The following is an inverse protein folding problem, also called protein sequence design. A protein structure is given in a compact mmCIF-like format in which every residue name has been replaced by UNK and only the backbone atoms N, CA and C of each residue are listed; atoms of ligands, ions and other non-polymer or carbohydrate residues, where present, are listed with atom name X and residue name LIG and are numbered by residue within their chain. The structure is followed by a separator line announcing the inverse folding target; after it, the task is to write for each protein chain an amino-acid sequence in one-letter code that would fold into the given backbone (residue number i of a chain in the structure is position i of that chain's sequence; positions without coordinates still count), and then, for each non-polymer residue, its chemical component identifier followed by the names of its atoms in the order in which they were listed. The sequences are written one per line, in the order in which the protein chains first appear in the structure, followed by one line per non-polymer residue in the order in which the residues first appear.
data_IF_989842107919
#
_entry.id   IF_989842107919
#
_cell.length_a   1.000
_cell.length_b   1.000
_cell.length_c   1.000
_cell.angle_alpha   90.00
_cell.angle_beta   90.00
_cell.angle_gamma   90.00
#
_symmetry.space_group_name_H-M   'P 1'
#
loop_
_entity.id
_entity.type
_entity.pdbx_description
1 polymer ?
#
# COMPACT_ATOMS: atom_id res chain seq x y z
N UNK A 1 1.62 11.43 29.56
CA UNK A 1 0.90 10.24 30.26
C UNK A 1 0.85 9.26 29.57
N UNK A 2 0.14 7.87 30.42
CA UNK A 2 -0.52 6.95 29.89
C UNK A 2 -1.36 6.98 28.85
N UNK A 3 -2.41 8.31 29.39
CA UNK A 3 -3.29 8.19 27.80
C UNK A 3 -3.18 8.63 26.55
N UNK A 4 -1.77 9.16 26.35
CA UNK A 4 -1.93 9.37 25.04
C UNK A 4 -1.23 8.25 24.48
N UNK A 5 -0.73 7.18 25.22
CA UNK A 5 -0.10 6.08 24.23
C UNK A 5 -1.76 4.68 24.65
N UNK A 6 -2.78 5.38 25.14
CA UNK A 6 -3.79 4.04 25.19
C UNK A 6 -4.65 5.03 23.86
N UNK A 7 -4.24 6.20 23.68
CA UNK A 7 -5.70 6.83 22.74
C UNK A 7 -4.99 6.63 21.09
N UNK A 8 -3.62 6.72 21.08
CA UNK A 8 -3.35 6.45 19.91
C UNK A 8 -3.27 7.51 19.16
N UNK A 9 -2.91 9.05 19.42
CA UNK A 9 -3.35 10.15 18.88
C UNK A 9 -2.36 9.81 17.78
N UNK A 10 -3.28 10.40 16.53
CA UNK A 10 -2.21 10.70 15.40
C UNK A 10 -1.83 12.30 15.03
N UNK A 11 -0.59 12.88 14.19
CA UNK A 11 -0.61 13.72 13.75
C UNK A 11 -1.34 14.33 12.48
N UNK A 12 -1.67 15.82 12.40
CA UNK A 12 -2.04 16.17 11.87
C UNK A 12 -1.74 16.13 10.50
N UNK A 13 -0.31 15.98 10.23
CA UNK A 13 0.26 15.06 8.96
C UNK A 13 -0.56 13.89 8.36
N UNK A 14 -0.08 12.91 9.51
CA UNK A 14 -0.44 11.74 9.31
C UNK A 14 -2.10 11.74 8.78
N UNK A 15 -3.04 12.21 9.28
CA UNK A 15 -4.45 12.21 9.47
C UNK A 15 -4.42 12.94 7.65
N UNK A 16 -3.91 14.16 7.32
CA UNK A 16 -3.97 14.23 6.18
C UNK A 16 -3.39 13.70 5.16
N UNK A 17 -2.48 12.73 5.43
CA UNK A 17 -2.15 11.49 4.31
C UNK A 17 -3.01 10.62 3.96
N UNK A 18 -3.51 10.43 5.21
CA UNK A 18 -4.91 9.49 5.00
C UNK A 18 -6.05 9.86 4.28
N UNK A 19 -6.36 11.32 4.25
CA UNK A 19 -7.40 11.45 3.77
C UNK A 19 -7.27 11.42 1.91
N UNK A 20 -5.89 12.08 1.48
CA UNK A 20 -5.34 11.90 0.29
C UNK A 20 -5.46 10.39 -0.23
N UNK A 21 -4.87 9.36 0.27
CA UNK A 21 -4.72 8.15 -0.34
C UNK A 21 -6.13 7.44 -0.11
N UNK A 22 -7.14 7.83 0.63
CA UNK A 22 -8.59 7.70 0.75
C UNK A 22 -8.75 7.88 -0.69
N UNK A 23 -9.06 9.47 -1.33
CA UNK A 23 -9.77 10.34 -1.72
C UNK A 23 -9.15 9.50 -3.62
N UNK A 24 -7.99 9.11 -3.38
CA UNK A 24 -7.42 8.51 -4.82
C UNK A 24 -7.38 7.15 -4.48
N UNK A 25 -7.84 6.78 -3.74
CA UNK A 25 -7.73 4.78 -3.87
C UNK A 25 -8.58 4.27 -5.12
N UNK A 26 -8.09 3.24 -5.13
CA UNK A 26 -8.36 2.52 -6.46
C UNK A 26 -9.25 0.99 -6.58
N UNK A 27 -10.07 0.07 -6.42
CA UNK A 27 -10.65 -1.11 -5.91
C UNK A 27 -10.68 -1.64 -7.28
N UNK A 28 -10.16 -2.97 -7.07
CA UNK A 28 -10.50 -4.14 -8.18
C UNK A 28 -10.99 -5.26 -7.48
N UNK A 29 -11.79 -6.29 -8.55
CA UNK A 29 -12.19 -7.64 -8.12
C UNK A 29 -13.39 -7.99 -7.17
N UNK A 30 -14.18 -6.79 -7.56
CA UNK A 30 -15.18 -6.47 -6.57
C UNK A 30 -14.83 -5.96 -4.82
N UNK A 31 -13.67 -4.82 -5.42
CA UNK A 31 -13.29 -4.58 -3.60
C UNK A 31 -11.92 -5.75 -3.20
N UNK A 32 -12.16 -6.01 -3.63
CA UNK A 32 -10.87 -7.44 -3.06
C UNK A 32 -9.48 -7.08 -2.85
N UNK A 33 -9.00 -5.80 -4.25
CA UNK A 33 -7.89 -5.95 -4.15
C UNK A 33 -8.30 -4.08 -3.78
N UNK A 34 -7.48 -3.34 -3.07
CA UNK A 34 -7.45 -2.11 -2.73
C UNK A 34 -6.12 -1.55 -3.14
N UNK A 35 -5.63 -0.27 -4.21
CA UNK A 35 -4.64 0.36 -4.20
C UNK A 35 -4.62 1.64 -3.66
N UNK A 36 -3.78 2.34 -2.47
CA UNK A 36 -3.34 3.71 -2.49
C UNK A 36 -1.51 3.62 -2.67
N UNK A 37 -2.00 4.88 -3.01
CA UNK A 37 -0.45 5.85 -3.75
C UNK A 37 -0.44 6.93 -3.03
N UNK A 38 1.13 6.91 -2.80
CA UNK A 38 1.94 7.74 -1.83
C UNK A 38 2.69 8.77 -2.72
N UNK A 39 2.39 9.77 -3.92
CA UNK A 39 3.01 9.88 -5.12
C UNK A 39 4.59 11.04 -4.32
N UNK A 40 5.26 10.85 -4.45
CA UNK A 40 6.60 12.05 -3.86
C UNK A 40 6.24 13.62 -3.99
N UNK A 41 5.13 14.60 -4.82
CA UNK A 41 4.73 15.03 -4.68
C UNK A 41 3.63 15.51 -3.51
N UNK A 42 2.85 14.72 -3.06
CA UNK A 42 2.17 14.37 -1.79
C UNK A 42 2.97 14.41 -0.18
N UNK A 43 3.81 14.02 -0.40
CA UNK A 43 5.13 14.11 0.37
C UNK A 43 5.79 15.24 0.78
N UNK A 44 6.05 15.69 -0.56
CA UNK A 44 6.77 17.30 0.23
C UNK A 44 5.84 18.52 0.20
N UNK A 45 4.28 17.95 -0.14
CA UNK A 45 3.56 18.79 -0.08
C UNK A 45 3.05 18.87 1.46
N UNK A 46 2.97 17.83 1.90
CA UNK A 46 2.37 17.90 3.20
C UNK A 46 4.04 17.39 4.48
N UNK A 47 4.82 17.62 3.59
CA UNK A 47 6.09 17.21 4.46
C UNK A 47 6.15 16.50 5.74
N UNK A 48 5.69 15.05 5.01
CA UNK A 48 5.52 13.98 5.22
C UNK A 48 7.13 13.12 5.96
N UNK A 49 7.31 12.92 6.96
CA UNK A 49 8.38 12.01 7.58
C UNK A 49 8.51 10.44 7.10
N UNK A 50 9.71 9.97 6.74
CA UNK A 50 9.30 8.45 6.82
C UNK A 50 8.82 8.00 7.64
N UNK A 51 8.71 7.97 9.29
CA UNK A 51 8.01 7.93 10.30
C UNK A 51 6.21 7.96 10.00
N UNK A 52 5.92 8.86 9.23
CA UNK A 52 4.77 9.48 9.22
C UNK A 52 4.10 8.35 7.98
N UNK A 53 4.88 7.83 7.29
CA UNK A 53 4.71 6.80 5.70
C UNK A 53 4.37 5.62 6.71
N UNK A 54 5.53 5.41 7.35
CA UNK A 54 5.72 3.49 7.62
C UNK A 54 4.06 2.90 8.34
N UNK A 55 4.22 4.15 9.11
CA UNK A 55 2.31 4.14 9.40
C UNK A 55 1.21 3.46 8.68
N UNK A 56 1.48 4.15 7.82
CA UNK A 56 0.26 3.99 6.24
C UNK A 56 -0.21 2.88 5.49
N UNK A 57 1.33 2.35 5.59
CA UNK A 57 1.74 0.95 4.76
C UNK A 57 -0.05 -0.14 4.77
N UNK A 58 -0.59 -0.10 6.00
CA UNK A 58 -1.49 -1.18 6.23
C UNK A 58 -3.32 -0.95 6.28
N UNK A 59 -3.20 0.50 5.78
CA UNK A 59 -4.40 1.76 5.75
C UNK A 59 -5.35 0.88 4.47
N UNK A 60 -4.70 0.63 3.44
CA UNK A 60 -5.62 -0.26 2.32
C UNK A 60 -6.08 -1.48 2.58
N UNK A 61 -5.43 -2.42 3.39
CA UNK A 61 -6.02 -3.57 4.10
C UNK A 61 -7.29 -3.13 4.66
N UNK A 62 -7.84 -2.02 5.67
CA UNK A 62 -8.50 -2.12 6.32
C UNK A 62 -9.66 -1.62 5.98
N UNK A 63 -9.41 -1.64 4.56
CA UNK A 63 -11.13 -1.48 4.00
C UNK A 63 -11.89 -2.62 4.36
N UNK A 64 -13.09 -2.44 4.10
CA UNK A 64 -14.04 -3.39 4.29
C UNK A 64 -14.02 -4.53 3.20
N UNK A 65 -13.97 -5.53 3.21
CA UNK A 65 -13.99 -6.32 2.34
C UNK A 65 -12.73 -6.72 1.52
N UNK A 66 -11.58 -5.86 1.95
CA UNK A 66 -10.03 -5.98 1.65
C UNK A 66 -9.39 -7.51 1.25
N UNK A 67 -9.29 -8.57 0.40
CA UNK A 67 -8.55 -9.78 0.65
C UNK A 67 -7.18 -8.95 0.98
N UNK A 68 -6.83 -7.97 -0.35
CA UNK A 68 -5.45 -7.50 -0.85
C UNK A 68 -5.04 -5.90 -0.56
N UNK A 69 -4.81 -5.86 0.15
CA UNK A 69 -4.14 -4.16 0.21
C UNK A 69 -2.88 -3.44 -0.33
N UNK A 70 -2.76 -2.67 -1.20
CA UNK A 70 -1.39 -2.69 -2.02
C UNK A 70 -1.60 -0.90 -1.41
N UNK A 71 -0.20 -0.46 -1.14
CA UNK A 71 0.24 0.72 -0.56
C UNK A 71 1.88 1.06 -1.68
N UNK A 72 1.37 1.90 -2.75
CA UNK A 72 2.64 2.21 -3.79
C UNK A 72 3.32 3.65 -3.09
N UNK A 73 4.73 3.64 -2.77
CA UNK A 73 5.04 5.27 -2.28
C UNK A 73 6.54 5.33 -3.49
N UNK A 74 6.21 6.32 -3.80
CA UNK A 74 7.39 6.90 -5.10
C UNK A 74 8.60 7.45 -3.56
N UNK A 75 9.36 6.43 -3.71
CA UNK A 75 10.91 7.28 -2.45
C UNK A 75 11.37 7.89 -3.76
N UNK A 76 11.67 8.14 -5.20
CA UNK A 76 12.14 8.97 -5.91
C UNK A 76 11.46 8.46 -7.59
N UNK A 77 11.77 10.09 -8.11
CA UNK A 77 11.49 9.19 -9.56
C UNK A 77 12.15 8.01 -10.16
N UNK A 78 10.98 7.25 -10.74
CA UNK A 78 12.24 6.23 -11.48
C UNK A 78 12.31 5.23 -9.98
N UNK A 79 11.58 4.96 -9.11
CA UNK A 79 11.45 4.13 -8.08
C UNK A 79 10.13 4.15 -7.10
N UNK A 80 9.41 3.07 -7.34
CA UNK A 80 8.54 2.87 -6.44
C UNK A 80 8.72 1.56 -5.32
N UNK A 81 8.54 1.81 -4.28
CA UNK A 81 8.49 0.62 -2.98
C UNK A 81 6.58 0.57 -2.55
N UNK A 82 6.74 -0.94 -2.82
CA UNK A 82 5.09 -1.18 -2.74
C UNK A 82 5.39 -1.86 -1.65
N UNK A 83 4.28 -2.28 -0.64
CA UNK A 83 3.87 -3.03 0.49
C UNK A 83 2.46 -3.35 0.07
N UNK A 84 2.63 -4.99 0.36
CA UNK A 84 1.02 -5.55 0.76
C UNK A 84 0.64 -6.47 1.93
N UNK A 85 -0.51 -5.58 2.22
CA UNK A 85 -1.18 -6.11 3.55
C UNK A 85 -2.26 -7.22 3.18
N UNK A 86 -2.23 -8.62 3.67
CA UNK A 86 -3.02 -9.37 3.10
C UNK A 86 -3.92 -10.05 4.05
N UNK A 87 -5.00 -10.48 3.95
CA UNK A 87 -6.22 -11.74 5.11
C UNK A 87 -5.47 -13.21 4.29
N UNK A 88 -6.63 -13.84 5.00
CA UNK A 88 -5.77 -15.62 4.57
C UNK A 88 -5.73 -16.21 3.14
N UNK A 89 -6.86 -15.30 2.77
CA UNK A 89 -7.26 -15.36 1.03
C UNK A 89 -5.76 -15.17 -0.22
N UNK A 90 -5.03 -14.06 0.33
CA UNK A 90 -3.99 -14.11 -0.45
C UNK A 90 -2.47 -14.16 0.31
N UNK A 91 -1.51 -14.64 -0.11
CA UNK A 91 -0.33 -15.16 0.18
C UNK A 91 0.62 -13.58 -0.32
N UNK A 92 0.97 -12.61 0.63
CA UNK A 92 1.82 -11.38 0.42
C UNK A 92 3.17 -12.03 -0.45
N UNK A 93 3.67 -12.86 0.48
CA UNK A 93 4.96 -13.09 -0.02
C UNK A 93 5.03 -13.84 -1.50
N UNK A 94 4.19 -14.63 -1.48
CA UNK A 94 4.12 -15.06 -3.43
C UNK A 94 3.93 -14.02 -4.12
N UNK A 95 3.75 -13.09 -4.20
CA UNK A 95 2.55 -11.95 -4.88
C UNK A 95 4.20 -11.28 -4.99
N UNK A 96 4.60 -10.98 -3.53
CA UNK A 96 5.80 -9.62 -3.88
C UNK A 96 7.47 -10.44 -4.21
N UNK A 97 7.40 -11.72 -4.36
CA UNK A 97 8.36 -12.70 -4.60
C UNK A 97 8.39 -12.56 -6.32
N UNK A 98 7.38 -12.61 -6.89
CA UNK A 98 7.04 -12.10 -8.58
C UNK A 98 8.31 -10.86 -8.68
N UNK A 99 7.59 -9.82 -7.82
CA UNK A 99 8.68 -8.56 -7.88
C UNK A 99 9.84 -8.17 -7.81
N UNK A 100 10.34 -9.48 -7.11
CA UNK A 100 12.24 -9.53 -6.75
C UNK A 100 11.59 -9.12 -5.14
N UNK A 101 10.86 -9.28 -4.50
CA UNK A 101 10.84 -8.87 -2.91
C UNK A 101 10.23 -10.15 -2.05
N UNK A 102 9.92 -9.89 -0.91
CA UNK A 102 9.22 -10.75 -0.14
C UNK A 102 9.00 -10.37 1.09
N UNK A 103 8.88 -11.14 2.48
CA UNK A 103 8.37 -10.92 3.61
C UNK A 103 7.92 -11.74 4.70
N UNK A 104 6.08 -11.58 4.84
CA UNK A 104 5.75 -12.75 5.48
C UNK A 104 4.14 -12.98 4.83
N UNK A 105 3.15 -14.00 5.13
CA UNK A 105 2.57 -14.56 4.47
C UNK A 105 1.26 -13.25 4.36
N UNK A 106 1.35 -12.17 5.33
CA UNK A 106 0.39 -11.57 5.91
C UNK A 106 1.03 -10.07 5.09
N UNK A 107 2.10 -10.19 5.48
CA UNK A 107 3.00 -8.96 4.81
C UNK A 107 4.29 -8.28 4.67
N UNK A 108 4.14 -8.04 2.96
CA UNK A 108 5.62 -8.01 1.58
C UNK A 108 5.54 -6.62 1.25
N UNK A 109 7.07 -6.99 0.49
CA UNK A 109 7.00 -5.57 -0.23
C UNK A 109 7.88 -5.93 -1.24
N UNK A 110 8.40 -5.07 -1.66
CA UNK A 110 9.07 -4.98 -3.09
C UNK A 110 9.24 -3.72 -3.44
N UNK A 111 10.61 -3.42 -4.57
CA UNK A 111 10.66 -2.05 -4.60
C UNK A 111 11.05 -2.42 -6.16
N UNK A 112 10.02 -1.41 -7.00
CA UNK A 112 10.52 -1.78 -8.42
C UNK A 112 11.18 -0.66 -9.29
N UNK A 113 11.59 -0.70 -10.21
CA UNK A 113 11.49 0.51 -11.22
C UNK A 113 10.73 0.61 -12.16
N UNK A 114 10.79 1.73 -12.28
CA UNK A 114 9.59 2.91 -13.20
C UNK A 114 8.85 3.56 -12.51
N UNK A 115 7.51 3.83 -13.21
CA UNK A 115 6.50 4.91 -13.11
C UNK A 115 5.78 4.49 -11.64
N UNK A 116 4.60 5.11 -11.05
CA UNK A 116 3.72 5.07 -10.23
C UNK A 116 3.25 3.49 -11.28
N UNK A 117 2.46 4.24 -12.27
CA UNK A 117 1.66 3.61 -12.88
C UNK A 117 2.37 2.10 -13.48
N UNK A 118 3.55 2.31 -13.94
CA UNK A 118 3.92 0.93 -14.38
C UNK A 118 3.70 -0.23 -13.38
N UNK A 119 4.37 0.45 -11.53
CA UNK A 119 4.67 -0.01 -10.41
C UNK A 119 2.40 -0.70 -10.28
N UNK A 120 1.83 -0.42 -10.44
CA UNK A 120 0.31 -0.57 -10.42
C UNK A 120 0.27 -1.71 -11.14
N UNK A 121 0.58 -1.57 -12.29
CA UNK A 121 0.62 -2.46 -13.54
C UNK A 121 1.09 -3.58 -13.11
N UNK A 122 2.62 -3.54 -12.85
CA UNK A 122 3.55 -4.57 -12.17
C UNK A 122 2.73 -5.48 -11.00
N UNK A 123 2.50 -4.65 -9.97
CA UNK A 123 1.11 -5.35 -8.78
C UNK A 123 0.12 -6.12 -9.00
N UNK A 124 -0.40 -5.72 -10.21
CA UNK A 124 -1.65 -6.17 -10.45
C UNK A 124 -1.81 -7.27 -11.19
N UNK A 125 -1.32 -7.15 -12.49
CA UNK A 125 -0.43 -8.53 -12.50
C UNK A 125 -0.06 -9.82 -11.96
N UNK A 126 0.87 -9.44 -10.82
CA UNK A 126 1.73 -10.44 -9.60
C UNK A 126 0.39 -10.92 -8.84
N UNK A 127 -0.22 -10.33 -8.67
CA UNK A 127 -1.72 -10.95 -7.63
C UNK A 127 -3.06 -11.67 -8.49
N UNK A 128 -3.00 -10.89 -10.09
CA UNK A 128 -3.64 -12.02 -10.48
C UNK A 128 -2.79 -13.52 -10.89
N UNK A 129 -1.64 -13.27 -11.08
CA UNK A 129 -1.05 -14.75 -11.05
C UNK A 129 -1.39 -15.73 -9.78
N UNK A 130 -1.58 -15.02 -8.89
CA UNK A 130 -1.59 -15.97 -7.60
C UNK A 130 -3.01 -16.20 -6.97
N UNK A 131 -3.88 -15.28 -7.53
CA UNK A 131 -5.08 -15.46 -7.39
C UNK A 131 -6.11 -15.63 -8.09
N UNK A 132 -5.67 -15.41 -9.84
CA UNK A 132 -6.32 -15.68 -11.00
C UNK A 132 -6.89 -13.88 -11.24
N UNK A 133 -7.37 -14.13 -12.66
CA UNK A 133 -7.60 -13.05 -13.02
C UNK A 133 -8.49 -11.75 -12.36
N UNK A 134 -8.29 -10.74 -11.96
CA UNK A 134 -8.73 -10.01 -11.28
C UNK A 134 -10.09 -9.36 -12.14
N UNK A 135 -11.33 -8.83 -11.52
CA UNK A 135 -12.46 -8.05 -12.49
C UNK A 135 -12.46 -7.01 -12.58
N UNK A 136 -13.11 -6.24 -13.53
CA UNK A 136 -12.55 -5.17 -13.67
C UNK A 136 -12.94 -4.10 -12.46
#
# INVERSE_FOLDING_TARGET
PVNKALFRTKSAVRLAMEARMVAGMERFDAGRVVVMQIPLSLRQELHATDADIEELSALAAQVEGTDCGVTLRELRPGTVKLSLRTGPRVNATEVCRLLGGGGHAAAAGATVSGTMAQAKSAVLAAIAQVIGPLAP
#
